data_IF_898993109755
#
_entry.id   IF_898993109755
#
_cell.length_a   1.000
_cell.length_b   1.000
_cell.length_c   1.000
_cell.angle_alpha   90.00
_cell.angle_beta   90.00
_cell.angle_gamma   90.00
#
_symmetry.space_group_name_H-M   'P 1'
#
loop_
_entity.id
_entity.type
_entity.pdbx_description
1 polymer ?
#
# COMPACT_ATOMS: atom_id res chain seq x y z
N UNK A 1 15.04 -14.07 27.92
CA UNK A 1 13.61 -14.86 27.11
C UNK A 1 12.75 -13.76 27.77
N UNK A 2 12.32 -12.70 27.15
CA UNK A 2 11.40 -11.44 27.44
C UNK A 2 10.01 -12.00 26.68
N UNK A 3 8.88 -12.09 28.32
CA UNK A 3 7.85 -12.35 28.03
C UNK A 3 7.03 -11.28 27.12
N UNK A 4 6.23 -11.79 26.30
CA UNK A 4 5.07 -11.39 25.42
C UNK A 4 3.85 -9.83 25.98
N UNK A 5 4.60 -9.57 26.58
CA UNK A 5 4.52 -7.99 26.76
C UNK A 5 5.17 -6.87 26.17
N UNK A 6 5.54 -7.84 25.41
CA UNK A 6 6.76 -6.40 24.50
C UNK A 6 6.63 -6.57 23.21
N UNK A 7 5.07 -6.81 23.18
CA UNK A 7 4.64 -6.29 21.44
C UNK A 7 5.52 -4.86 21.69
N UNK A 8 6.79 -4.35 20.81
CA UNK A 8 7.59 -3.11 20.97
C UNK A 8 6.46 -1.83 20.90
N UNK A 9 6.53 -1.35 22.06
CA UNK A 9 5.86 -0.10 22.44
C UNK A 9 5.66 1.06 20.99
N UNK A 10 6.47 0.61 20.21
CA UNK A 10 6.88 1.50 18.76
C UNK A 10 6.14 0.57 17.52
N UNK A 11 5.77 -0.52 17.79
CA UNK A 11 5.39 -1.24 16.86
C UNK A 11 3.41 -0.32 16.66
N UNK A 12 4.06 0.60 16.04
CA UNK A 12 2.94 1.27 15.40
C UNK A 12 2.16 0.66 14.40
N UNK A 13 2.17 -0.13 14.08
CA UNK A 13 1.41 -1.23 12.42
C UNK A 13 -0.02 -1.34 12.93
N UNK A 14 -0.35 -1.73 14.00
CA UNK A 14 -1.65 -1.38 14.45
C UNK A 14 -2.35 -0.53 14.85
N UNK A 15 -1.57 0.49 15.51
CA UNK A 15 -1.56 2.07 15.38
C UNK A 15 -1.82 2.99 14.39
N UNK A 16 -1.31 2.37 13.31
CA UNK A 16 -1.27 2.86 11.65
C UNK A 16 -2.45 2.72 10.97
N UNK A 17 -3.25 0.91 11.19
CA UNK A 17 -3.80 0.78 10.15
C UNK A 17 -5.27 1.20 11.61
N UNK A 18 -5.34 1.40 12.58
CA UNK A 18 -6.54 2.06 13.41
C UNK A 18 -6.52 3.50 13.60
N UNK A 19 -5.49 4.14 12.72
CA UNK A 19 -5.56 5.86 12.79
C UNK A 19 -5.70 5.86 11.56
N UNK A 20 -5.44 5.40 10.65
CA UNK A 20 -5.87 5.43 8.98
C UNK A 20 -7.42 5.29 8.92
N UNK A 21 -7.66 4.10 9.81
CA UNK A 21 -9.42 4.42 10.12
C UNK A 21 -9.98 5.79 10.82
N UNK A 22 -9.12 6.07 11.87
CA UNK A 22 -9.39 7.51 12.55
C UNK A 22 -9.08 8.75 11.19
N UNK A 23 -8.24 8.67 10.75
CA UNK A 23 -8.04 9.34 9.55
C UNK A 23 -8.96 9.52 8.21
N UNK A 24 -9.22 8.60 8.02
CA UNK A 24 -10.68 8.98 7.51
C UNK A 24 -11.99 9.70 7.98
N UNK A 25 -12.17 9.65 9.04
CA UNK A 25 -12.77 10.60 9.78
C UNK A 25 -12.51 12.02 9.68
N UNK A 26 -11.42 12.43 9.13
CA UNK A 26 -10.44 13.76 9.35
C UNK A 26 -10.18 14.08 7.57
N UNK A 27 -10.54 13.51 6.84
CA UNK A 27 -10.97 13.32 5.15
C UNK A 27 -12.18 14.32 5.33
N UNK A 28 -12.02 15.57 4.82
CA UNK A 28 -13.30 16.62 4.58
C UNK A 28 -14.03 15.79 3.58
N UNK A 29 -14.97 15.33 4.05
CA UNK A 29 -15.93 14.22 3.14
C UNK A 29 -16.36 15.56 1.68
N UNK A 30 -16.63 16.79 2.22
CA UNK A 30 -17.81 17.21 1.25
C UNK A 30 -16.57 18.02 0.17
N UNK A 31 -15.41 18.03 0.62
CA UNK A 31 -14.28 17.48 -0.37
C UNK A 31 -14.01 17.27 -1.74
N UNK A 32 -14.37 15.85 -0.88
CA UNK A 32 -14.00 14.62 -1.88
C UNK A 32 -14.90 14.68 -3.44
N UNK A 33 -14.50 14.04 -4.29
CA UNK A 33 -15.60 14.27 -5.72
C UNK A 33 -16.54 13.16 -5.11
N UNK A 34 -17.69 13.47 -6.14
CA UNK A 34 -19.00 12.61 -6.02
C UNK A 34 -18.38 11.11 -6.36
N UNK A 35 -17.58 10.47 -7.40
CA UNK A 35 -16.91 9.23 -7.54
C UNK A 35 -16.12 9.13 -5.96
N UNK A 36 -15.31 9.50 -5.44
CA UNK A 36 -14.97 9.18 -4.12
C UNK A 36 -15.84 8.80 -2.80
N UNK A 37 -17.09 9.82 -2.77
CA UNK A 37 -17.95 10.02 -2.04
C UNK A 37 -18.71 8.36 -1.87
N UNK A 38 -19.50 8.06 -3.08
CA UNK A 38 -19.87 6.59 -3.40
C UNK A 38 -18.87 5.65 -3.04
N UNK A 39 -17.62 5.44 -3.29
CA UNK A 39 -16.67 4.54 -3.29
C UNK A 39 -16.40 4.04 -1.92
N UNK A 40 -16.43 5.81 -0.91
CA UNK A 40 -16.25 5.32 0.36
C UNK A 40 -17.81 4.91 1.29
N UNK A 41 -18.86 5.45 0.97
CA UNK A 41 -20.32 5.00 1.44
C UNK A 41 -20.42 3.40 0.96
N UNK A 42 -20.07 2.98 0.22
CA UNK A 42 -19.53 1.31 -0.43
C UNK A 42 -19.17 0.95 0.13
N UNK A 43 -17.71 0.94 0.93
CA UNK A 43 -17.14 -0.03 2.14
C UNK A 43 -17.53 0.69 3.22
N UNK A 44 -18.16 1.82 3.38
CA UNK A 44 -18.63 1.69 5.14
C UNK A 44 -20.11 0.74 4.71
N UNK A 45 -20.61 0.83 3.88
CA UNK A 45 -21.68 -0.15 3.94
C UNK A 45 -21.34 -2.04 4.18
N UNK A 46 -20.09 -1.75 3.42
CA UNK A 46 -19.46 -3.42 3.61
C UNK A 46 -19.03 -3.48 4.84
N UNK A 47 -18.19 -2.73 5.66
CA UNK A 47 -17.65 -2.91 6.87
C UNK A 47 -18.27 -2.86 7.66
N UNK A 48 -19.80 -2.54 7.95
CA UNK A 48 -20.94 -2.24 8.60
C UNK A 48 -22.26 -4.12 8.72
N UNK A 49 -21.06 -4.84 7.50
CA UNK A 49 -22.41 -6.17 7.31
C UNK A 49 -22.33 -7.02 8.70
N UNK A 50 -23.52 -7.40 8.86
CA UNK A 50 -23.72 -8.33 10.45
C UNK A 50 -23.50 -9.54 9.92
N UNK A 51 -22.84 -9.84 8.84
CA UNK A 51 -22.74 -11.17 7.61
C UNK A 51 -21.58 -11.18 7.29
N UNK A 52 -21.04 -12.88 7.57
CA UNK A 52 -19.56 -13.37 7.62
C UNK A 52 -19.58 -13.69 5.93
N UNK A 53 -19.22 -12.92 4.85
CA UNK A 53 -19.75 -12.58 3.63
C UNK A 53 -17.89 -12.37 2.84
N UNK A 54 -17.87 -13.39 1.51
CA UNK A 54 -16.28 -12.41 1.26
C UNK A 54 -16.85 -11.82 -0.14
N UNK A 55 -16.28 -10.36 -0.22
CA UNK A 55 -16.63 -9.40 -1.36
C UNK A 55 -15.85 -9.32 -2.49
N UNK A 56 -16.08 -9.71 -3.37
CA UNK A 56 -15.03 -9.57 -4.78
C UNK A 56 -15.51 -8.41 -5.36
N UNK A 57 -14.39 -7.63 -5.23
CA UNK A 57 -14.00 -6.33 -5.50
C UNK A 57 -13.06 -6.44 -7.03
N UNK A 58 -13.82 -6.03 -8.26
CA UNK A 58 -12.58 -5.95 -9.41
C UNK A 58 -12.72 -4.45 -9.48
N UNK A 59 -11.36 -4.14 -9.10
CA UNK A 59 -11.20 -2.51 -9.66
C UNK A 59 -10.79 -2.74 -11.41
N UNK A 60 -11.38 -1.92 -12.41
CA UNK A 60 -10.49 -1.90 -13.63
C UNK A 60 -9.55 -0.47 -13.37
N UNK A 61 -8.80 -0.79 -14.23
CA UNK A 61 -7.96 0.23 -14.33
C UNK A 61 -8.04 1.38 -15.18
N UNK A 62 -8.75 2.45 -14.38
CA UNK A 62 -8.54 3.34 -14.89
C UNK A 62 -7.40 4.25 -14.79
N UNK A 63 -6.52 4.46 -16.09
CA UNK A 63 -5.96 5.37 -16.62
C UNK A 63 -6.01 6.64 -16.46
N UNK A 64 -5.60 7.79 -15.52
CA UNK A 64 -5.84 8.78 -14.86
C UNK A 64 -4.79 10.02 -15.57
N UNK A 65 -5.26 10.74 -16.54
CA UNK A 65 -4.47 12.23 -17.20
C UNK A 65 -3.59 12.72 -15.94
N UNK A 66 -2.50 12.76 -16.26
CA UNK A 66 -1.56 14.00 -15.46
C UNK A 66 -0.37 14.36 -15.99
N UNK A 67 -0.58 15.55 -16.44
CA UNK A 67 0.63 16.13 -17.54
C UNK A 67 1.91 16.38 -16.43
N UNK A 68 2.01 16.23 -15.04
CA UNK A 68 3.29 16.47 -14.58
C UNK A 68 3.92 14.99 -14.56
N UNK A 69 5.36 14.94 -15.01
CA UNK A 69 6.48 13.70 -14.92
C UNK A 69 6.52 13.80 -13.24
N UNK A 70 6.59 12.59 -13.02
CA UNK A 70 6.51 12.16 -11.46
C UNK A 70 7.15 11.17 -11.44
N UNK A 71 8.79 11.09 -10.95
CA UNK A 71 9.72 10.41 -10.09
C UNK A 71 9.12 9.69 -9.05
N UNK A 72 9.01 8.01 -9.00
CA UNK A 72 8.89 7.07 -7.41
C UNK A 72 10.07 6.74 -7.05
N UNK A 73 10.84 6.88 -6.07
CA UNK A 73 11.93 6.13 -5.75
C UNK A 73 11.66 5.08 -5.07
N UNK A 74 11.85 3.58 -5.16
CA UNK A 74 11.67 2.76 -4.50
C UNK A 74 13.16 1.99 -4.23
N UNK A 75 13.13 1.20 -2.59
CA UNK A 75 13.87 0.05 -2.59
C UNK A 75 13.34 -0.59 -2.30
N UNK A 76 14.32 -2.01 -1.75
CA UNK A 76 14.00 -3.42 -1.07
C UNK A 76 13.02 -3.18 0.52
N UNK A 77 12.85 -1.87 1.06
CA UNK A 77 11.90 -1.19 2.05
C UNK A 77 10.79 -1.28 2.19
N UNK A 78 10.34 -1.10 0.70
CA UNK A 78 9.08 -0.48 0.92
C UNK A 78 7.96 -1.73 0.65
N UNK A 79 6.97 -2.01 1.53
CA UNK A 79 6.13 -2.46 1.71
C UNK A 79 4.88 -2.33 2.11
N UNK A 80 3.78 -3.43 2.18
CA UNK A 80 2.33 -3.01 2.49
C UNK A 80 1.65 -1.75 1.86
N UNK A 81 1.45 -1.02 2.38
CA UNK A 81 0.43 0.16 2.14
C UNK A 81 1.42 1.24 1.00
N UNK A 82 2.82 0.94 1.51
CA UNK A 82 3.76 1.74 0.75
C UNK A 82 3.74 1.11 -0.94
N UNK A 83 3.71 0.06 -1.36
CA UNK A 83 3.42 -0.91 -2.74
C UNK A 83 1.97 -0.88 -2.95
N UNK A 84 0.86 -0.92 -2.30
CA UNK A 84 -0.81 -0.39 -2.78
C UNK A 84 -0.73 1.25 -2.70
N UNK A 85 0.25 1.99 -2.31
CA UNK A 85 0.38 3.21 -3.01
C UNK A 85 0.86 3.42 -4.30
N UNK A 86 2.31 2.29 -4.40
CA UNK A 86 2.69 2.26 -6.13
C UNK A 86 1.36 2.02 -6.96
N UNK A 87 0.80 0.68 -6.38
CA UNK A 87 -0.15 0.46 -7.41
C UNK A 87 -1.10 1.25 -7.82
N UNK A 88 -1.47 2.79 -6.74
CA UNK A 88 -2.67 3.31 -7.69
C UNK A 88 -1.96 4.91 -7.94
N UNK A 89 -0.40 4.67 -7.83
CA UNK A 89 0.55 5.55 -8.57
C UNK A 89 0.70 5.48 -9.71
N UNK A 90 0.76 4.28 -10.33
CA UNK A 90 0.71 3.28 -11.90
C UNK A 90 -0.28 3.49 -12.54
N UNK A 91 -1.65 3.84 -11.77
CA UNK A 91 -2.79 4.69 -12.46
C UNK A 91 -2.91 5.98 -13.26
N UNK A 92 -2.17 6.91 -12.76
CA UNK A 92 -1.35 7.89 -13.42
C UNK A 92 -0.68 7.44 -14.61
N UNK A 93 -0.55 8.98 -15.70
CA UNK A 93 0.02 8.76 -16.87
C UNK A 93 1.20 9.63 -16.01
N UNK A 94 2.24 9.80 -16.91
CA UNK A 94 3.62 10.34 -16.60
C UNK A 94 4.25 9.82 -15.28
N UNK A 95 4.12 9.14 -14.81
CA UNK A 95 4.91 8.32 -13.79
C UNK A 95 6.64 7.31 -14.53
N UNK A 96 6.75 7.36 -13.60
CA UNK A 96 8.41 6.55 -13.84
C UNK A 96 8.77 6.13 -12.56
N UNK A 97 8.65 4.81 -12.15
CA UNK A 97 9.45 4.01 -10.84
C UNK A 97 10.72 3.75 -11.77
N UNK A 98 11.70 4.01 -10.10
CA UNK A 98 13.13 3.90 -9.97
C UNK A 98 13.91 3.67 -8.94
N UNK A 99 14.71 2.50 -8.98
CA UNK A 99 15.09 2.00 -7.50
C UNK A 99 15.64 0.70 -8.07
N UNK A 100 15.03 -0.55 -6.87
CA UNK A 100 15.10 -1.84 -7.01
C UNK A 100 13.70 -2.48 -6.30
N UNK A 101 13.37 -3.80 -6.28
CA UNK A 101 12.28 -4.05 -6.45
C UNK A 101 11.70 -3.84 -5.07
N UNK A 102 10.64 -3.89 -4.73
CA UNK A 102 9.89 -3.56 -3.25
C UNK A 102 9.93 -4.95 -2.75
N UNK A 103 9.42 -4.91 -1.20
CA UNK A 103 9.98 -6.24 -0.30
C UNK A 103 8.41 -7.38 -0.93
N UNK A 104 8.15 -7.33 -1.08
CA UNK A 104 6.81 -7.82 -1.87
C UNK A 104 5.87 -8.62 -0.60
N UNK A 105 5.01 -7.83 -0.29
CA UNK A 105 4.35 -8.00 1.26
C UNK A 105 3.22 -7.23 0.85
N UNK A 106 2.22 -7.69 -0.01
CA UNK A 106 0.72 -6.83 -0.23
C UNK A 106 -0.54 -7.63 -0.14
N UNK A 107 -0.18 -9.24 -0.90
CA UNK A 107 -0.85 -10.35 -0.76
C UNK A 107 -2.17 -10.59 0.14
N UNK A 108 -2.03 -9.75 1.89
CA UNK A 108 -2.72 -9.77 2.65
C UNK A 108 -2.29 -9.03 3.76
N UNK A 109 -3.26 -8.78 4.78
CA UNK A 109 -2.87 -8.28 6.03
C UNK A 109 -2.87 -8.89 6.94
N UNK A 110 -2.87 -8.23 8.25
CA UNK A 110 -2.85 -9.23 9.39
C UNK A 110 -3.91 -8.67 9.80
N UNK A 111 -5.01 -9.35 10.04
CA UNK A 111 -6.39 -9.17 10.49
C UNK A 111 -6.29 -9.88 12.10
N UNK A 112 -5.76 -11.25 11.98
CA UNK A 112 -6.12 -12.24 13.40
C UNK A 112 -4.95 -11.81 14.02
N UNK A 113 -4.55 -12.40 14.91
CA UNK A 113 -3.52 -12.84 15.97
C UNK A 113 -3.98 -13.48 16.75
N UNK A 114 -3.75 -14.73 17.16
CA UNK A 114 -4.15 -15.84 18.49
C UNK A 114 -2.94 -16.79 18.90
N UNK A 115 -3.05 -17.18 19.88
CA UNK A 115 -2.25 -18.49 20.03
C UNK A 115 -3.01 -19.42 20.64
N UNK A 116 -2.50 -20.38 20.31
CA UNK A 116 -3.61 -21.53 20.26
C UNK A 116 -3.18 -22.53 21.39
N UNK A 117 -4.23 -22.86 22.27
CA UNK A 117 -4.70 -22.60 23.55
C UNK A 117 -3.59 -24.00 24.34
N UNK A 118 -3.22 -24.95 23.72
CA UNK A 118 -2.60 -26.05 24.14
C UNK A 118 -1.06 -25.97 23.59
N UNK A 119 -0.80 -25.68 22.45
CA UNK A 119 0.80 -25.89 22.08
C UNK A 119 1.27 -24.49 22.48
N UNK A 120 0.80 -23.44 22.23
CA UNK A 120 0.76 -21.66 22.70
C UNK A 120 1.73 -21.26 21.55
N UNK A 121 1.49 -22.07 20.22
CA UNK A 121 1.52 -21.59 18.93
C UNK A 121 1.21 -20.37 18.20
N UNK A 122 1.91 -19.07 18.05
CA UNK A 122 1.66 -17.97 17.79
C UNK A 122 0.84 -18.25 16.01
N UNK A 123 -0.68 -18.27 15.71
CA UNK A 123 -0.79 -17.82 14.61
C UNK A 123 -1.13 -16.36 14.31
N UNK A 124 -1.37 -16.28 12.44
CA UNK A 124 -2.04 -14.96 12.02
C UNK A 124 -2.21 -14.69 10.83
N UNK A 125 -3.40 -14.51 10.22
CA UNK A 125 -3.80 -14.54 9.26
C UNK A 125 -4.76 -13.40 8.89
N UNK A 126 -4.79 -12.82 7.37
CA UNK A 126 -5.53 -11.93 6.63
C UNK A 126 -6.95 -12.54 6.65
N UNK A 127 -7.64 -11.13 6.73
CA UNK A 127 -9.21 -11.87 6.17
C UNK A 127 -9.26 -10.71 4.31
N UNK A 128 -8.53 -10.62 4.11
CA UNK A 128 -8.08 -9.65 2.80
C UNK A 128 -7.35 -10.37 1.74
N UNK A 129 -7.69 -10.83 0.39
CA UNK A 129 -6.37 -11.15 -0.32
C UNK A 129 -6.82 -10.19 -1.44
N UNK A 130 -5.21 -9.83 -1.94
CA UNK A 130 -5.02 -8.54 -2.53
C UNK A 130 -4.29 -9.35 -3.86
N UNK A 131 -4.79 -9.64 -5.20
CA UNK A 131 -4.48 -9.98 -6.73
C UNK A 131 -4.19 -8.85 -7.71
N UNK A 132 -2.62 -8.68 -8.05
CA UNK A 132 -2.40 -7.27 -8.92
C UNK A 132 -1.71 -8.01 -9.70
N UNK A 133 -1.82 -8.13 -10.85
CA UNK A 133 -0.81 -8.28 -11.84
C UNK A 133 0.34 -7.71 -12.58
N UNK A 134 0.85 -6.90 -11.56
CA UNK A 134 2.26 -6.17 -11.06
C UNK A 134 3.21 -6.10 -10.68
N UNK A 135 2.59 -7.34 -9.40
CA UNK A 135 3.20 -7.46 -8.12
C UNK A 135 3.17 -8.76 -7.93
N UNK A 136 4.26 -9.16 -7.76
CA UNK A 136 4.42 -10.70 -6.74
C UNK A 136 4.95 -10.81 -5.45
N UNK A 137 4.55 -11.54 -5.09
CA UNK A 137 4.32 -11.74 -3.33
C UNK A 137 6.14 -12.41 -3.24
N UNK A 138 6.72 -11.77 -1.82
CA UNK A 138 8.12 -12.51 -1.78
C UNK A 138 9.18 -11.03 -3.04
N UNK A 139 8.65 -10.66 -3.95
CA UNK A 139 9.53 -9.97 -4.70
C UNK A 139 9.18 -8.78 -5.28
N UNK A 140 8.10 -8.36 -4.87
CA UNK A 140 7.55 -6.78 -4.95
C UNK A 140 6.36 -6.39 -6.23
N UNK A 141 7.03 -4.92 -6.30
CA UNK A 141 6.74 -4.09 -7.90
C UNK A 141 8.27 -3.97 -8.26
N UNK A 142 8.41 -4.30 -9.40
CA UNK A 142 9.62 -3.64 -10.45
C UNK A 142 9.58 -2.25 -10.89
N UNK A 143 11.00 -1.99 -10.44
CA UNK A 143 11.31 -0.68 -10.89
C UNK A 143 11.27 -0.63 -12.59
N UNK A 144 10.45 0.40 -13.42
CA UNK A 144 10.49 0.98 -14.69
C UNK A 144 12.06 0.92 -14.99
N UNK A 145 12.60 1.80 -14.00
CA UNK A 145 14.10 1.85 -14.12
C UNK A 145 15.34 1.35 -12.66
N UNK A 146 16.04 0.38 -12.96
CA UNK A 146 16.60 -0.28 -11.87
C UNK A 146 18.15 0.77 -11.92
N UNK A 147 18.00 0.63 -10.73
CA UNK A 147 19.12 1.65 -10.10
C UNK A 147 19.63 1.09 -8.66
N UNK A 148 20.84 1.11 -8.68
CA UNK A 148 21.01 0.27 -7.03
C UNK A 148 21.22 1.43 -5.80
N UNK A 149 21.53 0.66 -4.87
CA UNK A 149 21.00 1.21 -3.33
C UNK A 149 22.15 2.24 -3.28
N UNK A 150 21.44 3.16 -2.72
CA UNK A 150 22.47 4.35 -2.77
C UNK A 150 22.62 5.86 -2.71
N UNK A 151 22.09 5.76 -4.52
CA UNK A 151 22.50 7.00 -5.31
C UNK A 151 21.55 7.51 -6.51
N UNK A 152 19.74 6.53 -5.79
CA UNK A 152 18.86 6.65 -6.79
C UNK A 152 18.06 8.06 -7.05
N UNK A 153 18.07 8.98 -5.96
CA UNK A 153 17.81 10.40 -5.79
C UNK A 153 18.68 11.54 -6.79
N UNK A 154 19.98 11.53 -6.25
CA UNK A 154 20.59 12.16 -6.85
C UNK A 154 20.78 11.69 -8.78
N UNK A 155 20.85 10.71 -8.95
CA UNK A 155 20.38 10.30 -10.25
C UNK A 155 19.32 10.40 -11.06
N UNK A 156 18.29 10.86 -10.13
CA UNK A 156 17.03 11.25 -10.86
C UNK A 156 17.24 12.55 -10.60
N UNK A 157 17.40 13.64 -9.75
CA UNK A 157 17.54 14.94 -9.81
C UNK A 157 18.74 15.30 -11.18
N UNK A 158 19.55 14.24 -11.29
CA UNK A 158 20.69 14.91 -12.51
C UNK A 158 19.77 14.29 -14.02
N UNK A 159 19.28 13.76 -13.91
CA UNK A 159 18.30 13.42 -15.42
C UNK A 159 17.24 14.65 -14.92
N UNK A 160 16.43 15.25 -14.19
CA UNK A 160 15.67 16.15 -14.64
C UNK A 160 16.15 17.36 -14.75
N UNK A 161 17.36 17.38 -14.04
CA UNK A 161 18.30 18.78 -14.50
C UNK A 161 18.76 19.10 -15.76
N UNK A 162 18.96 17.97 -16.13
CA UNK A 162 19.23 17.66 -17.51
C UNK A 162 18.84 17.38 -18.83
N UNK A 163 17.42 17.26 -18.44
CA UNK A 163 16.39 17.07 -19.44
C UNK A 163 16.11 18.92 -19.80
N UNK A 164 16.08 19.06 -21.19
CA UNK A 164 15.47 20.11 -21.77
C UNK A 164 14.13 20.69 -21.10
N UNK A 165 13.85 21.88 -20.60
CA UNK A 165 13.03 22.87 -20.24
C UNK A 165 11.87 22.45 -21.33
N UNK A 166 10.57 21.44 -21.34
CA UNK A 166 9.56 21.56 -22.79
C UNK A 166 8.96 22.89 -21.86
#
# INVERSE_FOLDING_TARGET
MRRMHDVDSKDKSIELFSKSAIELKNIDYDKLTTELKDEYNKELKRSNSNSNKWYISKTEEKRHKNDTKIFVIVDDKVASTGEEFISYLKTLENIVVVGTNTSGSLLSNIYIRSQLPNSHINISFGNIITANKDFEEGKGFQPDVWIGNGDSLDRVLKLILKAPKI
#
